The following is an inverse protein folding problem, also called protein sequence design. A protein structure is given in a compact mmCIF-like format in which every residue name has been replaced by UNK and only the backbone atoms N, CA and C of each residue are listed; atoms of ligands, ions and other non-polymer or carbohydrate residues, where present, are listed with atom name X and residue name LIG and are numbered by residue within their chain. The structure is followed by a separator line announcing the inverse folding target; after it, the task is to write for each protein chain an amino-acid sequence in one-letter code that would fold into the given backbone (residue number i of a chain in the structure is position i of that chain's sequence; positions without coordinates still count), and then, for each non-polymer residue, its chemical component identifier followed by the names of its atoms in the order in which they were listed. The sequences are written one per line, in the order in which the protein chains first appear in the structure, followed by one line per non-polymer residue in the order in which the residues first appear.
data_IF_996963063170
#
_entry.id   IF_996963063170
#
_cell.length_a   1.000
_cell.length_b   1.000
_cell.length_c   1.000
_cell.angle_alpha   90.00
_cell.angle_beta   90.00
_cell.angle_gamma   90.00
#
_symmetry.space_group_name_H-M   'P 1'
#
loop_
_entity.id
_entity.type
_entity.pdbx_description
1 polymer ?
#
# COMPACT_ATOMS: atom_id res chain seq x y z
N UNK A 1 11.43 -1.98 -0.52
CA UNK A 1 10.87 -3.67 -1.00
C UNK A 1 10.53 -4.41 0.23
N UNK A 2 12.13 -5.15 0.09
CA UNK A 2 12.71 -6.30 0.90
C UNK A 2 12.92 -6.38 1.85
N UNK A 3 12.98 -5.11 2.91
CA UNK A 3 12.61 -4.90 4.25
C UNK A 3 11.46 -5.27 5.20
N UNK A 4 10.52 -4.21 4.26
CA UNK A 4 8.76 -4.31 4.45
C UNK A 4 8.30 -5.61 4.45
N UNK A 5 9.34 -6.51 3.34
CA UNK A 5 8.47 -7.82 3.11
C UNK A 5 8.82 -8.72 4.17
N UNK A 6 9.87 -9.11 4.20
CA UNK A 6 10.10 -9.57 5.50
C UNK A 6 9.74 -9.30 6.67
N UNK A 7 9.53 -7.86 6.91
CA UNK A 7 8.66 -7.56 8.11
C UNK A 7 7.24 -7.71 8.44
N UNK A 8 6.52 -7.85 6.74
CA UNK A 8 5.26 -7.78 7.04
C UNK A 8 4.91 -9.66 6.78
N UNK A 9 5.91 -10.46 6.52
CA UNK A 9 5.88 -11.71 6.59
C UNK A 9 6.41 -12.58 8.10
N UNK A 10 7.02 -11.59 9.21
CA UNK A 10 7.19 -11.69 10.52
C UNK A 10 5.74 -11.75 10.84
N UNK A 11 5.17 -10.29 11.02
CA UNK A 11 4.29 -9.99 11.31
C UNK A 11 2.53 -10.95 11.15
N UNK A 12 2.62 -11.05 9.69
CA UNK A 12 1.53 -12.20 9.20
C UNK A 12 1.47 -13.75 9.98
N UNK A 13 3.06 -13.97 9.82
CA UNK A 13 3.03 -15.24 10.76
C UNK A 13 2.76 -15.45 12.34
N UNK A 14 3.05 -14.17 13.06
CA UNK A 14 3.01 -13.60 14.39
C UNK A 14 1.22 -13.48 14.15
N UNK A 15 0.28 -13.10 13.26
CA UNK A 15 -0.79 -12.79 13.72
C UNK A 15 -1.66 -14.43 13.39
N UNK A 16 -1.18 -15.14 12.47
CA UNK A 16 -2.25 -16.62 12.07
C UNK A 16 -1.68 -17.41 13.02
N UNK A 17 -0.26 -17.79 13.38
CA UNK A 17 -0.09 -18.85 14.23
C UNK A 17 0.08 -18.49 16.12
N UNK A 18 0.22 -17.07 16.37
CA UNK A 18 0.47 -17.35 17.92
C UNK A 18 -1.18 -17.11 17.86
N UNK A 19 -1.36 -18.12 18.92
CA UNK A 19 -2.76 -18.26 19.57
C UNK A 19 -3.40 -16.94 20.46
N UNK A 20 -2.70 -16.05 21.22
CA UNK A 20 -2.99 -15.22 21.70
C UNK A 20 -3.44 -14.47 20.95
N UNK A 21 -2.73 -13.67 20.08
CA UNK A 21 -2.81 -12.72 18.91
C UNK A 21 -3.59 -13.05 18.04
N UNK A 22 -3.65 -14.24 17.33
CA UNK A 22 -5.29 -15.13 16.73
C UNK A 22 -6.76 -14.90 17.45
N UNK A 23 -6.08 -15.19 18.96
CA UNK A 23 -8.39 -14.96 19.16
C UNK A 23 -8.34 -13.57 19.92
N UNK A 24 -7.69 -12.67 19.64
CA UNK A 24 -7.39 -11.33 20.07
C UNK A 24 -7.39 -10.46 18.64
N UNK A 25 -7.32 -10.69 17.40
CA UNK A 25 -7.51 -10.22 16.30
C UNK A 25 -8.90 -9.86 15.50
N UNK A 26 -9.54 -9.42 15.02
CA UNK A 26 -10.56 -9.03 13.98
C UNK A 26 -9.70 -9.19 12.68
N UNK A 27 -11.27 -9.94 12.22
CA UNK A 27 -10.77 -10.57 10.58
C UNK A 27 -10.41 -9.54 9.74
N UNK A 28 -10.68 -7.95 10.04
CA UNK A 28 -10.19 -7.09 9.37
C UNK A 28 -8.71 -7.11 9.30
N UNK A 29 -8.07 -7.32 10.30
CA UNK A 29 -7.29 -6.96 10.88
C UNK A 29 -6.06 -7.84 9.74
N UNK A 30 -6.41 -8.98 9.85
CA UNK A 30 -6.31 -10.24 8.84
C UNK A 30 -6.16 -9.88 7.67
N UNK A 31 -7.20 -10.08 7.35
CA UNK A 31 -7.30 -9.00 5.94
C UNK A 31 -6.76 -8.04 5.35
N UNK A 32 -6.92 -7.13 5.74
CA UNK A 32 -5.61 -5.65 5.14
C UNK A 32 -4.31 -6.20 5.57
N UNK A 33 -3.66 -6.76 6.23
CA UNK A 33 -2.31 -7.11 6.38
C UNK A 33 -2.22 -8.16 5.09
N UNK A 34 -2.82 -9.18 5.09
CA UNK A 34 -2.55 -10.59 3.97
C UNK A 34 -3.02 -9.12 2.09
N UNK A 35 -3.50 -8.47 2.47
CA UNK A 35 -3.96 -7.80 1.43
C UNK A 35 -2.57 -6.87 1.31
N UNK A 36 -1.94 -6.26 1.77
CA UNK A 36 -1.00 -5.64 1.98
C UNK A 36 0.26 -6.31 1.60
N UNK A 37 0.34 -7.22 2.17
CA UNK A 37 1.36 -8.82 1.77
C UNK A 37 1.37 -8.99 -0.07
N UNK A 38 0.36 -9.04 -0.25
CA UNK A 38 0.05 -9.56 -1.55
C UNK A 38 0.11 -8.15 -2.94
N UNK A 39 -0.48 -6.91 -2.11
CA UNK A 39 -0.04 -5.67 -2.90
C UNK A 39 1.58 -5.65 -3.18
N UNK A 40 2.47 -5.87 -2.02
CA UNK A 40 3.86 -5.56 -1.72
C UNK A 40 5.18 -7.07 -2.90
N UNK A 41 3.97 -7.95 -2.76
CA UNK A 41 4.29 -8.85 -3.34
C UNK A 41 4.30 -8.39 -5.30
N UNK A 42 2.99 -7.94 -5.21
CA UNK A 42 2.89 -7.81 -6.90
C UNK A 42 4.01 -6.69 -7.17
N UNK A 43 4.01 -5.90 -6.37
CA UNK A 43 4.99 -4.36 -6.37
C UNK A 43 6.77 -4.64 -6.51
N UNK A 44 7.08 -5.83 -5.93
CA UNK A 44 8.08 -6.09 -5.89
C UNK A 44 8.57 -7.28 -7.29
N UNK A 45 7.20 -8.22 -7.66
CA UNK A 45 6.72 -8.52 -8.81
C UNK A 45 7.43 -7.58 -10.31
N UNK A 46 6.90 -6.44 -10.29
CA UNK A 46 6.87 -5.54 -11.51
C UNK A 46 8.23 -5.54 -11.55
N UNK A 47 9.19 -5.47 -10.53
CA UNK A 47 10.60 -5.61 -11.15
C UNK A 47 11.17 -6.01 -12.61
N UNK A 48 10.94 -7.52 -12.09
CA UNK A 48 11.43 -8.31 -13.21
C UNK A 48 10.43 -7.73 -14.53
N UNK A 49 9.07 -7.43 -14.70
CA UNK A 49 8.68 -7.01 -15.69
C UNK A 49 9.62 -5.43 -16.38
N UNK A 50 9.84 -4.63 -15.55
CA UNK A 50 10.65 -3.67 -15.45
C UNK A 50 12.09 -2.85 -16.09
N UNK A 51 12.70 -4.43 -15.44
CA UNK A 51 14.37 -4.68 -16.19
C UNK A 51 14.03 -4.87 -17.66
N UNK A 52 12.80 -5.67 -18.35
CA UNK A 52 12.83 -5.48 -19.49
C UNK A 52 12.71 -3.69 -20.50
N UNK A 53 12.23 -2.72 -19.80
CA UNK A 53 11.74 -1.59 -20.16
C UNK A 53 12.91 -0.69 -19.35
N UNK A 54 13.99 -0.66 -19.59
CA UNK A 54 15.35 0.36 -18.89
C UNK A 54 15.48 1.87 -19.62
N UNK A 55 14.64 2.00 -20.25
CA UNK A 55 14.19 3.58 -21.08
C UNK A 55 13.64 4.17 -20.33
N UNK A 56 12.40 3.36 -19.33
CA UNK A 56 11.25 4.57 -18.44
C UNK A 56 10.35 5.11 -18.72
N UNK A 57 9.96 4.27 -20.45
CA UNK A 57 8.71 4.80 -20.85
C UNK A 57 7.25 4.35 -20.25
N UNK A 58 7.86 2.57 -19.61
CA UNK A 58 6.29 2.45 -18.62
C UNK A 58 6.37 3.35 -17.39
N UNK A 59 7.25 3.61 -16.95
CA UNK A 59 7.51 4.92 -15.36
C UNK A 59 6.10 5.70 -15.94
N UNK A 60 6.66 6.85 -17.44
CA UNK A 60 5.86 7.88 -17.31
C UNK A 60 4.47 7.35 -17.73
N UNK A 61 4.03 6.10 -18.65
CA UNK A 61 2.64 5.39 -18.67
C UNK A 61 2.34 5.62 -17.28
N UNK A 62 2.51 5.13 -16.02
CA UNK A 62 1.68 5.33 -14.68
C UNK A 62 1.94 6.73 -13.69
N UNK A 63 3.09 7.61 -14.46
CA UNK A 63 2.84 8.90 -14.02
C UNK A 63 1.69 9.74 -14.17
N UNK A 64 1.60 9.41 -16.07
CA UNK A 64 0.27 10.18 -16.61
C UNK A 64 -0.84 9.42 -16.38
N UNK A 65 -1.14 8.03 -15.72
CA UNK A 65 -2.13 8.05 -15.29
C UNK A 65 -2.43 8.19 -13.93
N UNK A 66 -1.19 8.48 -12.46
CA UNK A 66 -1.72 8.72 -11.70
C UNK A 66 -2.03 10.52 -11.59
N UNK A 67 -1.32 11.20 -12.30
CA UNK A 67 -1.95 13.07 -12.59
C UNK A 67 -3.34 13.03 -12.85
N UNK A 68 -3.64 12.10 -14.03
CA UNK A 68 -4.86 12.34 -14.63
C UNK A 68 -6.06 12.36 -13.90
N UNK A 69 -5.73 10.76 -12.98
CA UNK A 69 -6.71 10.74 -11.84
C UNK A 69 -6.31 11.51 -10.50
N UNK A 70 -5.81 12.08 -10.44
CA UNK A 70 -5.75 12.90 -9.45
C UNK A 70 -6.50 14.52 -9.79
N UNK A 71 -5.76 14.46 -11.64
CA UNK A 71 -6.56 16.02 -12.05
C UNK A 71 -7.75 16.04 -12.69
N UNK A 72 -8.12 14.74 -12.78
CA UNK A 72 -9.64 14.84 -13.00
C UNK A 72 -10.10 14.29 -14.32
N UNK A 73 -8.74 14.24 -15.04
CA UNK A 73 -9.06 13.74 -17.02
C UNK A 73 -9.78 12.82 -17.22
N UNK A 74 -10.88 12.42 -18.17
CA UNK A 74 -11.73 11.70 -18.11
C UNK A 74 -11.24 10.50 -18.77
N UNK A 75 -10.12 10.97 -19.52
CA UNK A 75 -9.19 9.74 -20.42
C UNK A 75 -7.96 8.96 -19.53
N UNK A 76 -7.91 9.16 -18.42
CA UNK A 76 -6.97 8.76 -17.73
C UNK A 76 -6.15 7.48 -17.99
N UNK A 77 -7.36 6.20 -17.94
CA UNK A 77 -7.28 4.59 -17.62
C UNK A 77 -6.20 4.71 -19.22
N UNK A 78 -6.69 5.49 -20.39
CA UNK A 78 -5.77 4.78 -21.55
C UNK A 78 -4.46 5.09 -21.34
N UNK A 79 -3.75 5.74 -20.49
CA UNK A 79 -2.14 5.61 -20.27
C UNK A 79 -1.51 4.51 -19.83
N UNK A 80 -2.43 3.32 -19.28
CA UNK A 80 -2.19 2.40 -18.92
C UNK A 80 -2.91 0.64 -19.45
N UNK A 81 -3.54 1.51 -21.12
CA UNK A 81 -4.71 0.16 -21.57
C UNK A 81 -3.65 -0.74 -21.95
N UNK A 82 -2.27 -0.32 -22.80
CA UNK A 82 -1.53 -1.54 -23.22
C UNK A 82 -0.33 -2.20 -22.14
N UNK A 83 -0.42 -1.53 -21.19
CA UNK A 83 0.62 -2.17 -19.69
C UNK A 83 0.56 -3.54 -19.34
N UNK A 84 2.05 -4.16 -19.13
CA UNK A 84 2.01 -5.12 -18.67
C UNK A 84 0.65 -5.94 -17.45
N UNK A 85 0.08 -6.73 -17.55
CA UNK A 85 -1.08 -7.50 -16.66
C UNK A 85 -1.01 -7.19 -15.00
N UNK A 86 0.42 -7.38 -14.89
CA UNK A 86 1.01 -6.96 -13.22
C UNK A 86 0.80 -6.17 -12.73
N UNK A 87 1.06 -4.65 -14.02
CA UNK A 87 0.98 -3.18 -13.02
C UNK A 87 -0.28 -3.07 -13.05
N UNK A 88 -1.38 -3.98 -13.81
CA UNK A 88 -3.01 -3.39 -13.66
C UNK A 88 -3.13 -4.41 -12.39
N UNK A 89 -3.11 -5.57 -12.25
CA UNK A 89 -3.14 -5.70 -10.81
C UNK A 89 -2.56 -4.96 -9.74
N UNK A 90 -1.41 -4.66 -9.80
CA UNK A 90 -0.50 -3.77 -8.88
C UNK A 90 -1.62 -2.52 -8.57
N UNK A 91 -2.28 -1.47 -9.60
CA UNK A 91 -2.62 -0.83 -9.55
C UNK A 91 -4.29 -0.67 -8.96
N UNK A 92 -4.89 -1.71 -9.43
CA UNK A 92 -6.47 -2.46 -8.70
C UNK A 92 -6.39 -2.45 -7.56
N UNK A 93 -5.48 -3.41 -6.81
CA UNK A 93 -5.53 -3.87 -5.72
C UNK A 93 -5.04 -2.42 -4.75
N UNK A 94 -3.98 -1.60 -5.50
CA UNK A 94 -3.80 -0.69 -4.25
C UNK A 94 -4.75 0.22 -4.20
N UNK A 95 -5.29 0.56 -5.57
CA UNK A 95 -6.72 1.51 -4.89
C UNK A 95 -7.94 0.53 -4.54
N UNK A 96 -7.91 -0.78 -4.05
CA UNK A 96 -8.61 -1.51 -3.10
C UNK A 96 -8.53 -1.11 -2.08
N UNK A 97 -7.29 -0.81 -1.90
CA UNK A 97 -6.80 -0.71 -0.48
C UNK A 97 -7.04 0.77 0.50
N UNK A 98 -6.63 1.89 -0.75
CA UNK A 98 -7.58 3.01 -0.18
C UNK A 98 -8.81 3.02 0.13
N UNK A 99 -9.79 2.00 -0.91
CA UNK A 99 -11.40 2.08 -0.60
C UNK A 99 -11.53 1.76 0.67
N UNK A 100 -10.73 0.02 1.18
CA UNK A 100 -11.07 -0.07 2.69
C UNK A 100 -10.61 0.69 3.28
N UNK A 101 -9.68 1.50 3.67
CA UNK A 101 -8.45 2.18 4.19
C UNK A 101 -9.41 2.99 5.74
N UNK A 102 -10.71 3.27 5.33
CA UNK A 102 -11.38 3.72 6.31
C UNK A 102 -11.87 3.30 7.22
N UNK A 103 -12.10 1.61 6.70
CA UNK A 103 -12.81 0.81 7.32
C UNK A 103 -11.68 -0.19 8.49
N UNK A 104 -10.82 0.14 8.27
CA UNK A 104 -9.36 -0.50 8.74
C UNK A 104 -8.23 0.08 9.80
N UNK A 105 -7.60 -0.81 10.00
CA UNK A 105 -6.96 -0.11 11.33
C UNK A 105 -5.47 0.68 10.51
N UNK A 106 -5.91 0.92 9.29
CA UNK A 106 -4.85 2.05 8.27
C UNK A 106 -4.96 3.30 8.69
N UNK A 107 -6.13 3.64 9.36
CA UNK A 107 -6.25 5.23 9.74
C UNK A 107 -5.18 5.70 10.85
N UNK A 108 -4.66 4.70 11.48
CA UNK A 108 -3.55 4.98 12.18
C UNK A 108 -2.34 5.60 11.54
N UNK A 109 -2.51 5.92 10.28
CA UNK A 109 -1.45 6.50 9.57
C UNK A 109 -1.45 8.16 9.44
N UNK A 110 -3.02 8.32 9.48
CA UNK A 110 -2.97 9.77 9.48
C UNK A 110 -3.09 10.05 10.71
N UNK A 111 -2.40 9.75 12.10
CA UNK A 111 -2.21 9.82 13.45
C UNK A 111 -1.13 9.75 13.78
N UNK A 112 -0.05 10.14 12.48
CA UNK A 112 1.61 10.36 12.95
C UNK A 112 2.02 11.16 13.66
N UNK A 113 2.50 11.00 14.63
CA UNK A 113 2.76 12.29 15.74
C UNK A 113 3.38 12.75 15.30
N UNK A 114 3.88 13.94 14.01
CA UNK A 114 4.92 14.72 13.89
C UNK A 114 4.82 16.02 14.16
N UNK A 115 3.34 16.47 15.17
CA UNK A 115 3.42 17.34 15.73
C UNK A 115 4.01 17.71 17.14
N UNK A 116 4.14 16.05 17.83
CA UNK A 116 4.78 15.59 18.85
C UNK A 116 6.04 16.85 18.96
N UNK A 117 6.89 16.55 17.94
CA UNK A 117 8.22 17.40 17.49
C UNK A 117 8.42 18.42 18.44
N UNK A 118 7.50 19.31 17.98
CA UNK A 118 6.94 21.24 17.71
C UNK A 118 6.46 20.91 19.32
N UNK A 119 6.08 20.08 20.02
CA UNK A 119 5.16 20.01 21.18
C UNK A 119 5.72 21.02 22.56
N UNK A 120 5.34 22.22 22.84
CA UNK A 120 5.85 23.20 24.04
C UNK A 120 5.28 22.29 25.16
N UNK A 121 6.67 22.11 26.11
CA UNK A 121 6.42 21.21 27.50
C UNK A 121 6.17 19.62 27.05
N UNK A 122 6.69 19.43 28.40
CA UNK A 122 5.96 17.89 28.30
C UNK A 122 5.08 17.60 29.59
N UNK A 123 4.75 18.59 29.92
CA UNK A 123 3.30 18.52 30.90
C UNK A 123 2.07 18.63 30.02
N UNK A 124 1.11 18.24 29.72
CA UNK A 124 -0.46 18.57 29.33
C UNK A 124 -0.85 18.71 30.57
N UNK A 125 -1.72 20.03 30.49
CA UNK A 125 -2.83 20.27 31.68
C UNK A 125 -3.63 21.01 30.78
N UNK A 126 -5.16 20.25 31.21
CA UNK A 126 -6.07 20.69 30.38
C UNK A 126 -7.06 21.61 31.61
#
# INVERSE_FOLDING_TARGET
GVACFIGIALLAHRRLFDARIRNTSAPGDIAILLLLWVQLTLGLSTIFVSLGHMDGHEMVKFMNWAQGILTLQPAAAAYVADVNPIFKAHLLLGMTIFLVFPFTRLVHVWSAPVWYLGRPGYQVVR
#
